data_IF_420946961475
#
_entry.id   IF_420946961475
#
_cell.length_a   1.000
_cell.length_b   1.000
_cell.length_c   1.000
_cell.angle_alpha   90.00
_cell.angle_beta   90.00
_cell.angle_gamma   90.00
#
_symmetry.space_group_name_H-M   'P 1'
#
loop_
_entity.id
_entity.type
_entity.pdbx_description
1 polymer ?
#
# COMPACT_ATOMS: atom_id res chain seq x y z
N UNK A 1 21.08 20.70 -21.24
CA UNK A 1 19.49 21.86 -21.21
C UNK A 1 18.55 20.84 -21.41
N UNK A 2 17.98 19.53 -22.57
CA UNK A 2 17.05 18.62 -22.25
C UNK A 2 16.96 17.50 -20.65
N UNK A 3 18.02 17.42 -20.13
CA UNK A 3 17.94 16.31 -18.92
C UNK A 3 17.84 17.64 -17.60
N UNK A 4 17.71 19.13 -17.44
CA UNK A 4 17.25 19.79 -16.04
C UNK A 4 15.76 20.44 -16.79
N UNK A 5 15.16 20.17 -17.74
CA UNK A 5 13.57 20.11 -18.08
C UNK A 5 12.85 19.22 -17.67
N UNK A 6 13.75 17.92 -18.40
CA UNK A 6 13.04 16.89 -17.95
C UNK A 6 12.98 16.72 -16.50
N UNK A 7 13.93 16.57 -15.58
CA UNK A 7 13.90 16.49 -14.16
C UNK A 7 13.22 17.76 -13.26
N UNK A 8 12.96 18.94 -14.11
CA UNK A 8 12.24 19.92 -13.93
C UNK A 8 10.42 19.73 -13.41
N UNK A 9 10.23 18.68 -15.13
CA UNK A 9 8.59 18.42 -15.26
C UNK A 9 8.30 17.51 -14.17
N UNK A 10 9.48 16.08 -14.42
CA UNK A 10 9.46 15.21 -12.92
C UNK A 10 8.90 15.93 -11.96
N UNK A 11 10.10 17.12 -11.32
CA UNK A 11 9.61 17.74 -10.03
C UNK A 11 8.32 18.08 -9.77
N UNK A 12 7.89 18.45 -10.94
CA UNK A 12 5.95 19.22 -10.92
C UNK A 12 5.21 17.95 -10.68
N UNK A 13 5.51 16.97 -11.45
CA UNK A 13 4.73 15.46 -11.48
C UNK A 13 4.15 14.80 -10.21
N UNK A 14 4.74 15.24 -9.33
CA UNK A 14 4.73 14.27 -7.71
C UNK A 14 4.97 14.51 -6.65
N UNK A 15 4.23 15.32 -6.16
CA UNK A 15 3.81 16.17 -4.66
C UNK A 15 4.57 15.05 -3.47
N UNK A 16 4.73 13.77 -3.47
CA UNK A 16 5.49 12.71 -2.55
C UNK A 16 6.98 12.40 -3.09
N UNK A 17 7.66 12.84 -4.51
CA UNK A 17 8.72 12.61 -4.39
C UNK A 17 9.81 13.54 -4.33
N UNK A 18 8.96 14.97 -3.71
CA UNK A 18 10.18 16.15 -2.75
C UNK A 18 10.14 15.91 -1.88
N UNK A 19 9.22 15.76 -0.79
CA UNK A 19 9.50 14.83 0.45
C UNK A 19 10.39 13.82 0.42
N UNK A 20 10.41 12.66 0.02
CA UNK A 20 11.43 11.77 -0.36
C UNK A 20 12.76 12.13 -0.83
N UNK A 21 12.43 12.88 -1.88
CA UNK A 21 13.85 13.68 -2.25
C UNK A 21 15.06 14.41 -0.73
N UNK A 22 13.76 15.08 -0.50
CA UNK A 22 14.61 15.99 0.60
C UNK A 22 14.95 15.63 1.85
N UNK A 23 14.23 14.37 2.75
CA UNK A 23 15.04 13.79 3.37
C UNK A 23 16.11 12.55 3.17
N UNK A 24 16.52 12.15 1.88
CA UNK A 24 17.58 11.41 1.24
C UNK A 24 18.37 12.54 1.12
N UNK A 25 18.63 13.74 0.20
CA UNK A 25 19.65 14.88 0.50
C UNK A 25 19.95 15.07 1.50
N UNK A 26 19.22 15.51 2.96
CA UNK A 26 19.13 16.03 3.90
C UNK A 26 20.20 14.67 4.89
N UNK A 27 19.59 13.22 4.87
CA UNK A 27 20.42 12.31 5.46
C UNK A 27 21.96 12.38 4.79
N UNK A 28 22.24 12.32 3.41
CA UNK A 28 23.37 12.47 2.78
C UNK A 28 24.16 13.75 3.21
N UNK A 29 23.48 14.82 3.39
CA UNK A 29 24.14 15.92 3.34
C UNK A 29 24.57 16.04 4.41
N UNK A 30 24.12 15.26 6.20
CA UNK A 30 24.55 15.08 7.33
C UNK A 30 25.60 13.91 7.88
N UNK A 31 25.44 12.99 6.66
CA UNK A 31 26.08 11.66 7.25
C UNK A 31 27.27 11.90 6.11
N UNK A 32 27.76 12.59 5.55
CA UNK A 32 28.99 12.58 4.68
C UNK A 32 30.25 13.58 5.38
N UNK A 33 30.14 14.41 6.32
CA UNK A 33 31.18 15.09 6.42
C UNK A 33 31.31 14.10 8.52
N UNK A 34 30.21 12.81 9.10
CA UNK A 34 30.63 12.45 10.12
C UNK A 34 31.07 11.23 9.57
N UNK A 35 30.98 10.77 8.16
CA UNK A 35 32.06 9.73 7.93
C UNK A 35 33.36 9.89 7.89
N UNK A 36 33.48 11.65 6.78
CA UNK A 36 35.21 11.74 6.58
C UNK A 36 35.46 11.61 8.04
N UNK A 37 34.57 12.25 8.86
CA UNK A 37 35.52 13.12 10.32
C UNK A 37 35.78 11.32 11.02
N UNK A 38 34.74 10.08 11.07
CA UNK A 38 35.08 9.10 11.32
C UNK A 38 36.53 8.17 10.83
N UNK A 39 36.51 8.40 9.37
CA UNK A 39 37.44 8.00 8.92
C UNK A 39 38.89 8.62 9.25
N UNK A 40 38.84 10.14 9.31
CA UNK A 40 39.79 10.84 10.46
C UNK A 40 40.24 9.97 11.52
N UNK A 41 39.61 10.22 12.44
CA UNK A 41 39.50 9.71 13.94
C UNK A 41 39.77 8.26 13.70
N UNK A 42 39.66 7.48 12.95
CA UNK A 42 40.72 6.01 13.18
C UNK A 42 41.33 5.66 12.04
N UNK A 43 42.24 6.93 11.72
CA UNK A 43 43.06 6.32 10.56
C UNK A 43 42.53 5.39 9.46
N UNK A 44 41.66 5.61 9.06
CA UNK A 44 41.14 4.80 8.06
C UNK A 44 40.80 4.95 6.76
N UNK A 45 42.03 5.97 5.88
CA UNK A 45 41.78 6.51 4.92
C UNK A 45 42.07 5.60 3.87
N UNK A 46 42.69 4.79 3.72
CA UNK A 46 43.22 3.97 3.22
C UNK A 46 42.56 2.28 3.12
N UNK A 47 41.39 2.43 4.23
CA UNK A 47 40.87 0.64 4.33
C UNK A 47 39.63 0.65 3.49
N UNK A 48 39.54 -0.55 2.90
CA UNK A 48 38.44 -1.44 2.34
C UNK A 48 37.38 -0.60 2.26
N UNK A 49 36.79 -1.12 3.89
CA UNK A 49 35.57 -0.33 4.00
C UNK A 49 35.43 1.51 3.75
N UNK A 50 36.08 2.07 4.08
CA UNK A 50 36.45 3.44 3.75
C UNK A 50 35.96 4.06 2.22
N UNK A 51 36.89 3.51 1.86
CA UNK A 51 36.77 3.79 -0.02
C UNK A 51 35.18 3.41 -0.24
N UNK A 52 34.68 1.85 -0.09
CA UNK A 52 33.87 1.46 -0.28
C UNK A 52 32.40 2.31 -0.28
N UNK A 53 32.56 2.76 1.18
CA UNK A 53 31.92 3.85 1.98
C UNK A 53 31.50 5.27 0.83
N UNK A 54 33.01 5.85 0.63
CA UNK A 54 32.35 7.27 -0.25
C UNK A 54 32.27 6.99 -1.77
N UNK A 55 32.62 5.68 -2.02
CA UNK A 55 32.26 5.28 -3.14
C UNK A 55 30.65 5.03 -3.84
N UNK A 56 29.76 4.14 -2.29
CA UNK A 56 28.72 3.77 -2.24
C UNK A 56 28.01 5.61 -2.12
N UNK A 57 28.25 6.51 -0.99
CA UNK A 57 27.51 7.33 -0.65
C UNK A 57 27.07 8.41 -2.45
N UNK A 58 28.37 8.54 -2.73
CA UNK A 58 28.72 9.02 -4.69
C UNK A 58 27.61 8.43 -5.09
N UNK A 59 27.45 6.95 -5.11
CA UNK A 59 26.49 6.43 -6.15
C UNK A 59 25.16 6.85 -5.68
N UNK A 60 24.76 7.38 -4.24
CA UNK A 60 23.08 7.27 -3.66
C UNK A 60 22.88 8.85 -4.17
N UNK A 61 23.88 9.79 -4.20
CA UNK A 61 23.83 11.14 -4.72
C UNK A 61 23.56 11.19 -6.53
N UNK A 62 24.55 9.89 -7.03
CA UNK A 62 23.84 10.10 -8.63
C UNK A 62 22.62 9.21 -8.60
N UNK A 63 22.40 8.66 -7.74
CA UNK A 63 20.74 7.83 -7.72
C UNK A 63 19.79 9.08 -7.57
N UNK A 64 19.95 9.75 -6.61
CA UNK A 64 19.04 10.99 -6.56
C UNK A 64 18.67 12.06 -7.39
N UNK A 65 20.22 12.14 -8.11
CA UNK A 65 20.18 12.77 -9.10
C UNK A 65 19.17 12.76 -10.23
N UNK A 66 19.19 11.27 -10.67
CA UNK A 66 18.14 10.60 -11.77
C UNK A 66 16.83 10.24 -10.90
N UNK A 67 16.83 10.92 -10.06
CA UNK A 67 15.19 10.29 -9.30
C UNK A 67 15.15 8.62 -8.80
N UNK A 68 15.85 8.16 -8.86
CA UNK A 68 15.62 7.02 -8.33
C UNK A 68 16.06 6.78 -6.71
N UNK A 69 14.87 7.47 -6.01
CA UNK A 69 15.01 7.23 -4.91
C UNK A 69 15.04 5.95 -3.95
N UNK A 70 14.83 4.84 -4.26
CA UNK A 70 14.73 3.84 -3.64
C UNK A 70 16.41 3.10 -4.05
N UNK A 71 16.97 3.25 -4.86
CA UNK A 71 18.48 2.83 -5.09
C UNK A 71 19.25 3.26 -4.45
N UNK A 72 18.55 5.34 -4.26
CA UNK A 72 19.77 5.90 -3.72
C UNK A 72 19.38 5.67 -1.81
N UNK A 73 18.52 4.82 -1.64
CA UNK A 73 18.18 4.85 -0.03
C UNK A 73 18.76 3.51 0.08
N UNK A 74 19.12 2.51 -0.49
CA UNK A 74 19.40 1.05 -0.75
C UNK A 74 21.38 1.21 -0.87
N UNK A 75 21.91 2.33 -1.45
CA UNK A 75 22.59 2.41 -1.03
C UNK A 75 23.40 3.01 -0.44
N UNK A 76 22.86 4.31 -0.26
CA UNK A 76 23.36 4.96 1.76
C UNK A 76 23.45 3.96 2.52
N UNK A 77 22.28 3.30 3.21
CA UNK A 77 22.20 2.24 4.06
C UNK A 77 23.66 1.27 3.89
N UNK A 78 23.75 1.03 2.88
CA UNK A 78 24.98 0.15 2.77
C UNK A 78 26.37 0.79 2.86
N UNK A 79 26.26 2.05 2.71
CA UNK A 79 27.56 2.80 3.24
C UNK A 79 27.48 2.90 4.56
N UNK A 80 26.13 3.01 5.35
CA UNK A 80 26.06 3.15 6.60
C UNK A 80 26.34 2.24 7.26
N UNK A 81 26.12 1.01 6.79
CA UNK A 81 26.76 -0.51 7.21
C UNK A 81 28.31 -0.75 6.90
N UNK A 82 28.56 -0.38 6.49
CA UNK A 82 30.68 -0.43 6.22
C UNK A 82 31.24 0.44 7.16
N UNK A 83 30.63 1.84 7.60
CA UNK A 83 30.66 2.10 8.73
C UNK A 83 30.90 1.49 9.90
N UNK A 84 30.67 0.67 10.24
CA UNK A 84 30.28 -0.55 11.53
C UNK A 84 31.71 -0.87 11.69
N UNK A 85 32.57 -1.05 11.13
CA UNK A 85 34.03 -1.70 10.72
C UNK A 85 34.89 -0.37 12.02
N UNK A 86 34.08 0.41 11.50
CA UNK A 86 35.17 1.78 11.92
C UNK A 86 34.94 1.79 13.72
N UNK A 87 33.69 1.22 14.21
CA UNK A 87 32.93 1.27 15.15
C UNK A 87 33.99 0.85 16.98
N UNK A 88 34.02 1.61 17.70
CA UNK A 88 34.80 0.96 18.80
C UNK A 88 33.55 -0.04 19.61
N UNK A 89 33.88 -0.82 20.88
CA UNK A 89 33.21 -1.94 21.50
C UNK A 89 31.97 -1.15 21.86
N UNK A 90 32.23 0.48 22.93
CA UNK A 90 31.06 0.77 23.20
C UNK A 90 30.34 1.46 22.67
N UNK A 91 31.17 1.85 21.12
CA UNK A 91 29.72 2.38 20.30
C UNK A 91 29.08 0.92 19.68
N UNK A 92 29.49 -0.14 19.39
CA UNK A 92 28.86 -1.27 18.89
C UNK A 92 27.80 -1.92 20.04
N UNK A 93 28.19 -1.40 21.23
CA UNK A 93 27.37 -2.39 22.36
C UNK A 93 26.14 -1.04 22.47
N UNK A 94 26.09 0.09 21.97
CA UNK A 94 25.39 0.96 22.32
C UNK A 94 24.06 0.71 20.98
N UNK A 95 25.30 0.74 19.70
CA UNK A 95 24.47 0.69 18.42
C UNK A 95 23.58 -0.68 18.63
N UNK A 96 23.88 -1.56 19.27
CA UNK A 96 23.33 -3.02 19.13
C UNK A 96 21.86 -3.21 20.43
N UNK A 97 22.25 -2.07 21.15
CA UNK A 97 21.11 -1.77 22.00
C UNK A 97 20.02 -1.14 21.61
N UNK A 98 20.02 -0.18 20.78
CA UNK A 98 19.24 0.91 19.75
C UNK A 98 18.70 -0.46 18.91
N UNK A 99 19.39 -0.82 18.21
CA UNK A 99 18.62 -1.89 17.77
C UNK A 99 17.66 -3.17 18.09
N UNK A 100 18.05 -3.52 19.01
CA UNK A 100 17.22 -4.59 20.08
C UNK A 100 15.88 -3.81 20.14
N UNK A 101 15.58 -2.67 20.52
CA UNK A 101 14.41 -1.69 20.72
C UNK A 101 14.09 -1.19 19.66
N UNK A 102 14.68 -0.82 18.50
CA UNK A 102 13.80 -0.76 17.44
C UNK A 102 13.43 -1.92 16.78
N UNK A 103 14.06 -3.04 16.98
CA UNK A 103 13.64 -4.16 16.70
C UNK A 103 12.28 -4.51 16.78
N UNK A 104 11.46 -4.79 17.66
CA UNK A 104 10.08 -4.48 18.46
C UNK A 104 9.13 -3.55 17.22
N UNK A 105 9.68 -2.57 16.45
CA UNK A 105 8.80 -2.29 15.48
C UNK A 105 8.25 -3.33 14.63
N UNK A 106 9.87 -4.14 14.25
CA UNK A 106 9.21 -5.01 12.98
C UNK A 106 8.44 -6.11 13.09
N UNK A 107 8.67 -7.12 11.67
CA UNK A 107 7.56 -8.21 12.56
C UNK A 107 8.15 -9.36 13.41
N UNK A 108 7.35 -10.02 13.67
CA UNK A 108 7.82 -11.26 14.47
C UNK A 108 9.25 -12.03 14.11
N UNK A 109 9.37 -12.30 13.26
CA UNK A 109 10.62 -13.24 12.31
C UNK A 109 11.64 -12.51 12.58
N UNK A 110 11.36 -11.23 11.74
CA UNK A 110 13.00 -10.35 12.19
C UNK A 110 13.56 -9.48 13.10
N UNK A 111 12.11 -9.64 14.25
CA UNK A 111 12.55 -9.32 15.91
C UNK A 111 13.14 -10.35 16.56
N UNK A 112 13.00 -11.48 16.16
CA UNK A 112 13.47 -12.32 16.83
C UNK A 112 14.95 -13.13 16.18
N UNK A 113 14.88 -12.58 14.79
CA UNK A 113 16.26 -12.88 14.17
C UNK A 113 17.24 -11.97 14.96
N UNK A 114 16.88 -10.92 14.99
CA UNK A 114 17.60 -9.63 15.29
C UNK A 114 18.74 -9.84 17.12
N UNK A 115 17.47 -10.43 17.40
CA UNK A 115 17.95 -11.04 19.37
C UNK A 115 18.43 -12.41 19.28
N UNK A 116 18.73 -13.23 18.29
CA UNK A 116 19.28 -14.27 18.21
C UNK A 116 20.60 -14.23 17.50
N UNK A 117 20.92 -13.13 16.91
CA UNK A 117 22.12 -12.48 16.03
C UNK A 117 22.73 -11.58 17.60
N UNK A 118 22.18 -10.63 17.61
CA UNK A 118 22.83 -9.81 18.81
C UNK A 118 22.40 -10.30 20.65
N UNK A 119 22.12 -11.28 20.67
CA UNK A 119 22.07 -11.87 22.27
C UNK A 119 20.62 -11.20 22.72
N UNK A 120 20.38 -11.68 23.72
CA UNK A 120 19.14 -10.82 24.28
C UNK A 120 19.54 -9.39 25.18
N UNK A 121 18.49 -8.34 25.48
CA UNK A 121 19.12 -7.40 26.27
C UNK A 121 19.99 -7.82 27.25
N UNK A 122 19.68 -8.74 27.79
CA UNK A 122 20.28 -9.25 29.78
C UNK A 122 21.66 -9.38 29.16
N UNK A 123 22.18 -10.09 28.06
CA UNK A 123 23.39 -10.53 28.08
C UNK A 123 24.42 -9.69 27.34
N UNK A 124 24.50 -8.22 27.58
CA UNK A 124 25.45 -7.42 27.18
C UNK A 124 26.41 -7.51 26.51
N UNK A 125 26.18 -8.65 25.79
CA UNK A 125 27.15 -9.02 24.82
C UNK A 125 28.08 -7.75 23.66
N UNK A 126 29.38 -7.24 23.23
CA UNK A 126 29.65 -6.71 22.65
C UNK A 126 29.63 -7.09 20.85
N UNK A 127 29.05 -7.14 20.33
CA UNK A 127 28.76 -7.95 18.94
C UNK A 127 30.18 -7.89 18.68
N UNK A 128 30.65 -8.54 17.38
CA UNK A 128 31.26 -8.38 16.44
C UNK A 128 30.93 -7.68 15.07
N UNK A 129 31.23 -6.78 14.53
CA UNK A 129 30.93 -5.77 13.09
C UNK A 129 30.44 -6.57 12.22
N UNK A 130 30.77 -7.72 11.74
CA UNK A 130 29.67 -8.38 11.09
C UNK A 130 28.06 -9.04 11.75
N UNK A 131 28.66 -9.15 12.58
CA UNK A 131 26.79 -9.33 13.31
C UNK A 131 26.32 -8.69 13.46
N UNK A 132 26.67 -7.28 13.68
CA UNK A 132 26.17 -6.00 13.69
C UNK A 132 25.35 -5.74 12.11
N UNK A 133 26.35 -5.45 11.25
CA UNK A 133 25.93 -5.20 9.76
C UNK A 133 24.81 -6.42 9.90
N UNK A 134 24.66 -7.53 9.96
CA UNK A 134 23.79 -8.42 9.49
C UNK A 134 22.58 -8.17 10.27
N UNK A 135 22.40 -7.72 11.66
CA UNK A 135 21.27 -7.36 12.30
C UNK A 135 20.93 -6.05 11.39
N UNK A 136 21.50 -5.41 11.21
CA UNK A 136 21.18 -3.99 10.90
C UNK A 136 20.86 -3.81 9.65
N UNK A 137 20.84 -4.86 8.27
CA UNK A 137 20.45 -5.26 7.01
C UNK A 137 19.04 -6.19 7.15
N UNK A 138 18.65 -6.53 8.25
CA UNK A 138 17.61 -7.38 8.94
C UNK A 138 16.45 -6.24 8.73
N UNK A 139 16.80 -5.24 9.24
CA UNK A 139 16.27 -4.20 9.52
C UNK A 139 15.88 -3.09 8.33
N UNK A 140 17.29 -2.59 7.67
CA UNK A 140 16.94 -1.78 6.31
C UNK A 140 15.84 -2.75 5.26
N UNK A 141 16.55 -4.03 5.30
CA UNK A 141 15.55 -4.52 4.32
C UNK A 141 13.26 -4.25 4.39
N UNK A 142 13.58 -4.63 5.75
CA UNK A 142 12.18 -4.03 6.58
C UNK A 142 11.43 -3.61 6.03
N UNK A 143 11.89 -2.02 5.99
CA UNK A 143 11.79 -0.94 6.11
C UNK A 143 11.57 -1.01 4.33
N UNK A 144 12.76 -1.16 3.82
CA UNK A 144 12.60 -1.00 1.97
C UNK A 144 11.49 -1.57 1.28
N UNK A 145 11.37 -2.87 2.10
CA UNK A 145 9.84 -3.70 1.67
C UNK A 145 8.95 -3.18 2.51
N UNK A 146 8.85 -2.43 3.15
CA UNK A 146 7.83 -1.58 3.79
C UNK A 146 7.61 -0.32 2.65
N UNK A 147 8.40 0.27 2.18
CA UNK A 147 8.64 1.46 1.64
C UNK A 147 8.22 1.16 -0.33
N UNK A 148 8.76 -0.33 -0.94
CA UNK A 148 7.98 -0.68 -1.90
C UNK A 148 6.62 -0.80 -2.00
N UNK A 149 5.84 -1.41 -0.44
CA UNK A 149 4.53 -2.08 -0.58
C UNK A 149 3.55 -0.52 -0.59
N UNK A 150 4.33 0.21 -0.03
CA UNK A 150 3.48 1.61 -0.03
C UNK A 150 3.56 2.37 -1.53
N UNK A 151 4.60 2.42 -2.03
CA UNK A 151 4.45 2.73 -3.32
C UNK A 151 3.76 2.00 -3.88
N UNK A 152 3.66 0.90 -4.27
CA UNK A 152 2.96 -0.05 -5.27
C UNK A 152 1.43 0.33 -4.71
N UNK A 153 1.07 -0.13 -3.69
CA UNK A 153 -0.34 0.31 -3.07
C UNK A 153 -0.96 1.53 -3.23
N UNK A 154 -0.11 2.38 -3.32
CA UNK A 154 -0.54 3.79 -3.39
C UNK A 154 -1.26 4.15 -4.98
N UNK A 155 -0.82 3.80 -5.93
CA UNK A 155 -1.24 3.83 -7.46
C UNK A 155 -2.60 3.62 -7.65
N UNK A 156 -3.18 2.28 -6.82
CA UNK A 156 -3.86 1.51 -6.53
C UNK A 156 -5.31 1.91 -5.79
N UNK A 157 -4.62 2.71 -5.03
CA UNK A 157 -6.02 3.66 -3.95
C UNK A 157 -5.78 4.73 -4.59
N UNK A 158 -5.35 5.24 -5.42
CA UNK A 158 -5.49 6.87 -6.48
C UNK A 158 -6.72 6.13 -7.13
N UNK A 159 -6.32 5.19 -8.38
CA UNK A 159 -7.19 4.33 -8.79
C UNK A 159 -8.70 4.34 -8.28
N UNK A 160 -8.84 3.77 -7.53
CA UNK A 160 -9.69 3.20 -6.93
C UNK A 160 -10.55 4.41 -5.99
N UNK A 161 -9.64 5.54 -5.19
CA UNK A 161 -10.49 6.79 -5.16
C UNK A 161 -10.92 7.16 -6.42
N UNK A 162 -10.13 7.46 -7.28
CA UNK A 162 -10.92 7.95 -8.44
C UNK A 162 -12.28 7.52 -8.97
N UNK A 163 -11.86 6.60 -9.49
CA UNK A 163 -13.03 5.25 -9.81
C UNK A 163 -14.29 5.85 -8.64
N UNK A 164 -14.66 5.74 -7.40
CA UNK A 164 -14.90 5.86 -6.68
C UNK A 164 -15.64 7.59 -6.90
N UNK A 165 -15.34 8.58 -6.59
CA UNK A 165 -15.48 9.73 -7.00
C UNK A 165 -16.36 9.62 -8.23
N UNK A 166 -16.07 9.07 -9.54
CA UNK A 166 -16.04 9.30 -10.79
C UNK A 166 -17.53 8.98 -10.62
N UNK A 167 -18.12 7.46 -9.69
CA UNK A 167 -19.16 6.99 -9.77
C UNK A 167 -20.63 7.60 -8.63
N UNK A 168 -19.91 7.98 -7.71
CA UNK A 168 -20.26 9.32 -6.74
C UNK A 168 -21.11 10.25 -7.61
N UNK A 169 -19.88 11.30 -8.23
CA UNK A 169 -20.82 12.14 -9.11
C UNK A 169 -21.64 11.72 -10.23
N UNK A 170 -21.61 10.67 -10.96
CA UNK A 170 -22.19 9.63 -12.02
C UNK A 170 -23.78 9.90 -11.55
N UNK A 171 -23.74 8.97 -9.76
CA UNK A 171 -24.75 8.85 -9.51
C UNK A 171 -25.81 10.30 -9.26
N UNK A 172 -25.26 11.59 -8.39
CA UNK A 172 -25.53 12.88 -7.88
C UNK A 172 -25.93 13.14 -9.43
N UNK A 173 -25.47 12.86 -10.37
CA UNK A 173 -25.82 13.53 -12.25
C UNK A 173 -27.30 12.15 -12.25
N UNK A 174 -27.14 11.45 -11.91
CA UNK A 174 -28.32 10.74 -12.58
C UNK A 174 -29.66 11.33 -12.16
N UNK A 175 -29.59 11.30 -10.25
CA UNK A 175 -30.52 12.18 -9.89
C UNK A 175 -31.09 13.16 -10.33
N UNK A 176 -30.10 14.02 -10.16
CA UNK A 176 -30.32 15.36 -11.09
C UNK A 176 -31.34 15.43 -12.03
N UNK A 177 -30.94 14.16 -13.07
CA UNK A 177 -31.15 14.62 -14.53
C UNK A 177 -32.84 13.88 -14.46
N UNK A 178 -33.06 12.59 -13.45
CA UNK A 178 -34.15 12.09 -13.14
C UNK A 178 -35.18 13.13 -12.62
N UNK A 179 -34.73 13.66 -11.71
CA UNK A 179 -35.64 14.91 -10.79
C UNK A 179 -36.34 15.69 -11.78
N UNK A 180 -35.06 16.48 -12.83
CA UNK A 180 -35.68 17.69 -13.96
C UNK A 180 -36.49 17.33 -14.55
N UNK A 181 -36.68 15.54 -14.91
CA UNK A 181 -37.49 15.14 -15.98
C UNK A 181 -38.75 14.76 -15.48
N UNK A 182 -38.61 13.78 -14.35
CA UNK A 182 -39.99 13.55 -13.75
C UNK A 182 -40.74 13.83 -12.62
N UNK A 183 -39.82 15.28 -11.90
CA UNK A 183 -40.50 15.84 -11.03
C UNK A 183 -40.95 14.99 -9.69
N UNK A 184 -40.99 15.77 -8.88
CA UNK A 184 -41.26 15.13 -7.01
C UNK A 184 -41.71 13.46 -7.03
N UNK A 185 -42.43 12.88 -8.25
CA UNK A 185 -43.26 11.60 -8.75
C UNK A 185 -42.10 10.94 -9.52
N UNK A 186 -40.71 10.61 -9.25
CA UNK A 186 -40.07 10.28 -9.62
C UNK A 186 -39.39 8.55 -9.55
N UNK A 187 -40.08 8.42 -8.08
CA UNK A 187 -40.22 6.71 -7.88
C UNK A 187 -40.96 6.12 -8.75
N UNK A 188 -42.01 6.32 -8.65
CA UNK A 188 -43.80 5.86 -9.30
C UNK A 188 -43.18 5.80 -10.58
N UNK A 189 -42.62 6.53 -11.55
CA UNK A 189 -42.72 6.47 -13.23
C UNK A 189 -41.49 5.64 -13.34
N UNK A 190 -40.74 5.34 -12.84
CA UNK A 190 -39.45 5.14 -13.30
C UNK A 190 -39.12 3.76 -14.13
N UNK A 191 -38.89 4.28 -15.20
CA UNK A 191 -39.05 3.06 -16.89
C UNK A 191 -37.83 1.97 -16.34
N UNK A 192 -38.15 0.60 -16.39
CA UNK A 192 -37.29 -0.42 -16.23
C UNK A 192 -35.76 -0.05 -17.09
N UNK A 193 -35.36 0.81 -18.09
CA UNK A 193 -33.98 1.69 -18.35
C UNK A 193 -33.51 2.29 -17.02
N UNK A 194 -34.10 2.89 -16.81
CA UNK A 194 -34.00 3.92 -14.92
C UNK A 194 -33.12 2.90 -14.17
N UNK A 195 -34.20 1.90 -13.73
CA UNK A 195 -34.01 0.80 -12.76
C UNK A 195 -32.54 0.27 -13.18
N UNK A 196 -32.47 -0.44 -13.93
CA UNK A 196 -31.39 -0.75 -14.45
C UNK A 196 -29.93 -0.23 -14.51
N UNK A 197 -30.20 1.32 -14.88
CA UNK A 197 -28.75 2.03 -15.06
C UNK A 197 -28.51 2.54 -13.29
N UNK A 198 -29.79 2.76 -12.67
CA UNK A 198 -29.31 2.66 -11.24
C UNK A 198 -28.69 2.01 -10.40
N UNK A 199 -29.42 0.59 -10.43
CA UNK A 199 -28.58 -1.05 -9.94
C UNK A 199 -27.34 -0.65 -10.42
N UNK A 200 -26.68 -0.95 -11.47
CA UNK A 200 -25.37 -1.21 -12.67
C UNK A 200 -24.85 0.37 -11.56
N UNK A 201 -25.18 1.90 -11.28
CA UNK A 201 -24.28 2.54 -10.67
C UNK A 201 -24.05 2.40 -9.22
N UNK A 202 -25.15 1.98 -8.30
CA UNK A 202 -24.94 1.41 -7.11
C UNK A 202 -24.38 0.33 -7.20
N UNK A 203 -23.96 -0.69 -8.26
CA UNK A 203 -23.83 -2.09 -7.60
C UNK A 203 -21.80 -2.12 -7.69
N UNK A 204 -21.88 -1.21 -8.45
CA UNK A 204 -20.23 -0.49 -8.91
C UNK A 204 -20.12 0.06 -7.81
N UNK A 205 -20.67 0.91 -6.84
CA UNK A 205 -19.93 1.72 -5.89
C UNK A 205 -20.23 0.98 -4.88
N UNK A 206 -20.98 -0.38 -4.90
CA UNK A 206 -20.54 -1.28 -3.81
C UNK A 206 -19.41 -2.49 -4.44
N UNK A 207 -19.40 -2.67 -5.32
CA UNK A 207 -17.85 -3.21 -5.66
C UNK A 207 -16.75 -2.62 -5.75
N UNK A 208 -16.51 -1.27 -5.70
CA UNK A 208 -15.12 -0.49 -5.50
C UNK A 208 -15.53 -0.03 -4.10
N UNK A 209 -16.01 0.27 -3.17
CA UNK A 209 -16.17 0.25 -2.05
C UNK A 209 -16.11 -1.07 -1.29
N UNK A 210 -15.80 -2.13 -1.58
CA UNK A 210 -15.47 -3.77 -1.19
C UNK A 210 -14.01 -3.88 -1.81
N UNK A 211 -13.51 -3.18 -2.87
CA UNK A 211 -12.32 -3.26 -3.48
C UNK A 211 -11.10 -3.03 -2.97
N UNK A 212 -11.76 -1.40 -1.98
CA UNK A 212 -10.51 -0.48 -1.45
C UNK A 212 -10.68 -0.89 -0.08
N UNK A 213 -11.47 -1.48 0.38
CA UNK A 213 -11.58 -2.13 2.03
C UNK A 213 -10.57 -3.59 1.77
N UNK A 214 -10.95 -4.48 0.59
CA UNK A 214 -10.08 -5.62 0.22
C UNK A 214 -8.67 -5.02 0.47
N UNK A 215 -7.83 -4.02 -0.67
CA UNK A 215 -6.70 -3.69 -0.81
C UNK A 215 -6.25 -3.17 0.32
N UNK A 216 -6.71 -2.23 1.65
CA UNK A 216 -6.43 -2.17 2.53
C UNK A 216 -6.26 -3.12 3.71
N UNK A 217 -6.97 -4.38 3.42
CA UNK A 217 -6.20 -5.42 4.61
C UNK A 217 -5.77 -6.15 3.64
N UNK A 218 -5.24 -6.81 2.69
CA UNK A 218 -4.76 -7.11 1.76
C UNK A 218 -2.76 -6.10 1.56
N UNK A 219 -3.11 -5.40 1.92
CA UNK A 219 -1.90 -4.68 2.43
C UNK A 219 -1.34 -4.87 3.68
N UNK A 220 -1.99 -5.31 4.27
CA UNK A 220 -1.63 -5.34 5.94
C UNK A 220 -1.65 -7.27 6.02
N UNK A 221 -1.40 -7.73 5.14
CA UNK A 221 -1.26 -9.73 5.39
C UNK A 221 -0.57 -10.20 4.20
N UNK A 222 -0.39 -9.45 3.09
CA UNK A 222 0.13 -10.14 1.73
C UNK A 222 1.53 -9.86 2.12
N UNK A 223 1.80 -11.29 1.85
CA UNK A 223 3.51 -11.69 2.03
C UNK A 223 4.12 -10.82 0.57
N UNK A 224 2.84 -11.29 -0.66
CA UNK A 224 3.49 -10.71 -1.81
C UNK A 224 2.81 -9.67 -2.41
N UNK A 225 2.85 -8.57 -2.16
CA UNK A 225 1.98 -7.32 -2.46
C UNK A 225 2.02 -6.69 -3.95
N UNK A 226 2.89 -7.60 -5.01
CA UNK A 226 2.95 -7.24 -6.98
C UNK A 226 1.15 -8.07 -7.05
N UNK A 227 0.84 -9.03 -6.49
CA UNK A 227 -0.22 -9.91 -6.96
C UNK A 227 -1.43 -9.19 -6.33
N UNK A 228 -1.26 -8.45 -5.29
CA UNK A 228 -2.55 -7.44 -4.76
C UNK A 228 -2.60 -6.32 -5.59
N UNK A 229 -1.43 -5.99 -6.24
CA UNK A 229 -1.54 -4.38 -6.47
C UNK A 229 -1.55 -4.46 -8.55
N UNK A 230 -2.09 -5.55 -9.07
CA UNK A 230 -1.98 -5.59 -9.73
C UNK A 230 -3.69 -5.03 -10.33
N UNK A 231 -3.56 -3.90 -11.05
CA UNK A 231 -4.82 -3.30 -11.32
C UNK A 231 -5.55 -4.11 -12.29
N UNK A 232 -5.25 -4.95 -13.02
CA UNK A 232 -6.25 -6.04 -13.79
C UNK A 232 -7.48 -6.64 -12.82
N UNK A 233 -6.35 -7.42 -11.79
CA UNK A 233 -7.21 -8.74 -11.06
C UNK A 233 -8.16 -7.47 -10.24
N UNK A 234 -7.51 -6.33 -9.88
CA UNK A 234 -8.61 -6.08 -8.80
C UNK A 234 -9.73 -4.81 -9.52
N UNK A 235 -9.36 -4.74 -11.14
CA UNK A 235 -10.85 -4.21 -11.34
C UNK A 235 -11.63 -5.54 -12.32
N UNK A 236 -11.02 -6.55 -12.06
CA UNK A 236 -11.76 -7.73 -12.70
C UNK A 236 -12.79 -7.69 -11.25
N UNK A 237 -12.37 -7.64 -10.32
CA UNK A 237 -13.54 -8.05 -8.64
C UNK A 237 -14.13 -7.15 -8.74
N UNK A 238 -14.30 -5.32 -9.25
CA UNK A 238 -15.17 -4.85 -9.38
C UNK A 238 -16.50 -5.05 -10.03
N UNK A 239 -15.81 -5.53 -11.69
CA UNK A 239 -16.81 -5.92 -12.49
C UNK A 239 -17.73 -7.16 -12.02
N UNK A 240 -17.01 -8.10 -11.83
CA UNK A 240 -17.55 -9.38 -11.23
C UNK A 240 -18.68 -9.13 -10.07
N UNK A 241 -18.71 -8.05 -9.16
CA UNK A 241 -19.30 -7.69 -8.20
C UNK A 241 -20.60 -6.94 -8.76
N UNK A 242 -20.29 -6.08 -9.37
CA UNK A 242 -21.46 -5.21 -10.45
C UNK A 242 -22.19 -6.31 -10.78
N UNK A 243 -21.38 -7.09 -11.85
CA UNK A 243 -22.26 -8.00 -12.65
C UNK A 243 -23.53 -8.91 -12.14
N UNK A 244 -22.77 -9.08 -10.62
CA UNK A 244 -23.85 -9.78 -9.65
C UNK A 244 -24.60 -9.32 -9.17
N UNK A 245 -24.66 -7.41 -8.62
CA UNK A 245 -26.03 -6.75 -8.50
C UNK A 245 -26.93 -6.80 -9.77
N UNK A 246 -26.43 -6.95 -10.75
CA UNK A 246 -27.47 -7.01 -12.20
C UNK A 246 -27.71 -8.35 -12.28
N UNK A 247 -27.44 -9.81 -11.72
CA UNK A 247 -27.90 -10.94 -11.41
C UNK A 247 -29.21 -10.79 -10.65
N UNK A 248 -28.52 -10.13 -8.82
CA UNK A 248 -29.72 -10.50 -8.37
C UNK A 248 -30.58 -9.38 -8.51
N UNK A 249 -30.46 -8.72 -9.53
CA UNK A 249 -31.88 -7.18 -9.74
C UNK A 249 -32.34 -7.98 -10.35
N UNK A 250 -32.16 -8.68 -11.63
CA UNK A 250 -32.72 -9.65 -12.54
C UNK A 250 -33.62 -11.10 -11.76
N UNK A 251 -33.19 -11.40 -10.68
CA UNK A 251 -33.68 -12.71 -9.93
C UNK A 251 -34.61 -11.80 -9.34
N UNK A 252 -34.74 -11.36 -8.41
CA UNK A 252 -35.73 -10.39 -7.70
C UNK A 252 -36.75 -9.83 -8.63
N UNK A 253 -36.81 -9.39 -9.89
CA UNK A 253 -37.62 -9.13 -11.06
C UNK A 253 -38.02 -10.48 -11.79
N UNK A 254 -37.80 -11.68 -11.16
CA UNK A 254 -38.43 -12.40 -12.37
C UNK A 254 -38.90 -13.43 -11.61
N UNK A 255 -40.02 -14.01 -11.98
CA UNK A 255 -40.93 -15.02 -11.29
C UNK A 255 -40.77 -15.46 -10.71
N UNK A 256 -39.31 -16.38 -10.63
CA UNK A 256 -38.24 -17.32 -9.95
C UNK A 256 -38.82 -16.62 -8.48
N UNK A 257 -38.43 -15.39 -8.27
CA UNK A 257 -38.47 -14.74 -6.29
C UNK A 257 -39.96 -14.77 -6.07
N UNK A 258 -41.22 -15.23 -6.54
CA UNK A 258 -42.18 -15.30 -5.60
C UNK A 258 -42.72 -16.45 -5.27
N UNK A 259 -41.66 -17.59 -5.38
CA UNK A 259 -41.62 -18.84 -5.17
C UNK A 259 -40.43 -19.00 -3.85
N UNK A 260 -39.19 -18.00 -3.88
CA UNK A 260 -38.13 -18.00 -3.02
C UNK A 260 -38.01 -16.97 -2.53
N UNK A 261 -38.32 -16.69 -0.70
CA UNK A 261 -38.56 -16.19 0.23
C UNK A 261 -36.75 -15.90 0.53
N UNK A 262 -35.72 -15.55 -0.73
CA UNK A 262 -34.62 -15.37 -0.56
C UNK A 262 -34.55 -14.14 0.39
N UNK A 263 -34.95 -13.28 0.71
CA UNK A 263 -34.59 -11.99 1.94
C UNK A 263 -36.40 -12.09 2.50
N UNK A 264 -36.18 -11.77 3.85
CA UNK A 264 -36.81 -11.48 4.50
C UNK A 264 -37.68 -9.93 4.59
N UNK A 265 -37.79 -9.31 3.38
CA UNK A 265 -37.60 -7.14 3.43
C UNK A 265 -38.51 -7.27 2.46
N UNK A 266 -39.51 -6.87 2.72
CA UNK A 266 -40.38 -6.04 1.65
C UNK A 266 -39.67 -5.29 1.00
N UNK A 267 -39.93 -5.47 -0.76
CA UNK A 267 -39.55 -4.50 -1.59
C UNK A 267 -40.95 -3.41 -1.53
N UNK A 268 -41.02 -2.05 -1.29
CA UNK A 268 -41.82 -1.54 -1.68
C UNK A 268 -41.78 0.01 -1.89
N UNK A 269 -40.37 0.30 -2.29
CA UNK A 269 -39.99 1.21 -3.27
C UNK A 269 -39.12 0.52 -4.26
N UNK A 270 -39.07 1.51 -5.36
CA UNK A 270 -38.02 1.06 -6.78
C UNK A 270 -36.75 1.81 -5.82
N UNK A 271 -36.43 2.40 -5.25
CA UNK A 271 -35.01 2.53 -4.81
C UNK A 271 -34.32 1.29 -3.64
N UNK A 272 -35.42 0.82 -3.07
CA UNK A 272 -34.95 -0.32 -2.39
C UNK A 272 -34.05 -1.57 -3.56
N UNK A 273 -34.47 -1.59 -4.49
CA UNK A 273 -33.40 -2.30 -5.36
C UNK A 273 -31.96 -1.61 -5.77
N UNK A 274 -31.71 -0.09 -5.36
CA UNK A 274 -30.12 0.14 -5.27
C UNK A 274 -29.56 -0.09 -4.19
N UNK A 275 -30.33 0.02 -3.43
CA UNK A 275 -30.13 -0.54 -1.55
C UNK A 275 -29.05 -2.23 -1.97
N UNK A 276 -30.27 -2.53 -1.93
CA UNK A 276 -29.67 -4.40 -2.54
C UNK A 276 -28.50 -4.25 -3.57
N UNK A 277 -28.59 -3.61 -4.72
CA UNK A 277 -27.90 -3.95 -5.99
C UNK A 277 -26.39 -2.72 -5.64
N UNK A 278 -26.26 -2.24 -4.53
CA UNK A 278 -24.88 -1.58 -3.50
C UNK A 278 -24.59 -3.19 -2.51
N UNK A 279 -25.10 -3.80 -1.79
CA UNK A 279 -25.35 -4.60 -0.79
C UNK A 279 -24.78 -6.21 -1.66
N UNK A 280 -24.97 -6.01 -2.71
CA UNK A 280 -24.70 -7.13 -3.49
C UNK A 280 -24.06 -6.72 -4.59
N UNK A 281 -23.24 -5.99 -4.41
CA UNK A 281 -21.76 -5.46 -4.92
C UNK A 281 -20.53 -5.83 -3.59
N UNK A 282 -20.80 -6.16 -2.66
CA UNK A 282 -19.90 -7.01 -1.95
C UNK A 282 -19.42 -8.29 -2.37
N UNK A 283 -20.47 -8.79 -3.21
CA UNK A 283 -20.67 -10.42 -3.66
C UNK A 283 -19.44 -11.19 -3.22
N UNK A 284 -18.19 -10.91 -3.73
CA UNK A 284 -17.37 -12.08 -3.54
C UNK A 284 -17.05 -11.98 -1.71
N UNK A 285 -17.15 -11.22 -0.98
CA UNK A 285 -17.03 -11.53 0.76
C UNK A 285 -18.42 -12.04 0.77
N UNK A 286 -19.77 -11.88 0.40
CA UNK A 286 -21.03 -12.72 0.86
C UNK A 286 -21.22 -14.20 0.09
N UNK A 287 -20.05 -14.24 -0.89
CA UNK A 287 -19.99 -15.41 -1.46
C UNK A 287 -18.98 -16.22 -0.71
N UNK A 288 -17.80 -15.85 -0.21
CA UNK A 288 -16.67 -16.73 0.41
C UNK A 288 -17.51 -16.68 1.71
N UNK A 289 -18.14 -16.05 3.06
CA UNK A 289 -19.06 -16.18 3.66
C UNK A 289 -20.03 -17.46 3.82
N UNK A 290 -20.63 -17.05 2.17
CA UNK A 290 -21.89 -18.63 2.40
C UNK A 290 -20.91 -19.82 2.29
N UNK A 291 -19.89 -19.58 1.33
CA UNK A 291 -19.29 -20.93 1.07
C UNK A 291 -18.76 -21.23 2.67
N UNK A 292 -18.05 -20.46 3.53
CA UNK A 292 -17.44 -20.57 4.72
C UNK A 292 -18.71 -21.27 5.75
N UNK A 293 -19.80 -21.00 5.52
CA UNK A 293 -20.92 -20.99 6.22
C UNK A 293 -21.63 -22.42 5.95
N UNK A 294 -21.62 -22.73 4.85
CA UNK A 294 -22.02 -24.16 4.15
C UNK A 294 -20.88 -24.99 4.51
N UNK A 295 -19.39 -24.54 4.36
CA UNK A 295 -18.36 -25.89 4.74
C UNK A 295 -17.98 -26.10 5.72
N UNK A 296 -18.24 -24.51 6.93
CA UNK A 296 -17.84 -24.84 8.62
C UNK A 296 -18.77 -24.79 9.04
N UNK A 297 -19.48 -26.14 8.60
CA UNK A 297 -20.86 -26.65 9.41
C UNK A 297 -20.38 -28.45 8.58
N UNK A 298 -19.31 -28.97 9.68
CA UNK A 298 -18.80 -30.27 10.11
C UNK A 298 -17.95 -30.49 11.25
#
# INVERSE_FOLDING_TARGET
MKTRLHAFFARISSTEYIPRYTRLAGDLQCYKPQLEKRIAETDSENAQWAIQARALIGKSEQHLEKMKIDEGWKTFHTAQRLAINAMNDEERLSRASELRIESSKLNEWRHNSILQILGSEEEQKIPSPALLIRATELKDEHYNNQYYKNALSRNMFQLLFFLLLTFIIAIIVYFAIMHQQMGEHYSEKMKMSGQITGVLLFGFLGAITSAILFTRYSTKFSKIAEISSNSIITLSKVFVGASFSLFIFLLLKSSVAENIQLFNFSINDPLDYFAIAFVSGFSERLAQKAIEAIVGKE
#
